data_IF_422514749519
#
_entry.id   IF_422514749519
#
_cell.length_a   1.000
_cell.length_b   1.000
_cell.length_c   1.000
_cell.angle_alpha   90.00
_cell.angle_beta   90.00
_cell.angle_gamma   90.00
#
_symmetry.space_group_name_H-M   'P 1'
#
loop_
_entity.id
_entity.type
_entity.pdbx_description
1 polymer ?
#
# COMPACT_ATOMS: atom_id res chain seq x y z
N UNK A 1 0.20 6.19 -8.78
CA UNK A 1 -0.04 5.96 -7.24
C UNK A 1 -1.70 6.48 -7.20
N UNK A 2 -1.99 5.25 -5.96
CA UNK A 2 -3.77 5.63 -5.61
C UNK A 2 -2.97 6.18 -3.83
N UNK A 3 -3.96 6.86 -3.98
CA UNK A 3 -4.36 8.00 -2.48
C UNK A 3 -5.35 6.87 -1.58
N UNK A 4 -4.60 6.64 -0.68
CA UNK A 4 -5.22 6.10 0.61
C UNK A 4 -6.24 7.48 0.96
N UNK A 5 -7.40 7.87 1.21
CA UNK A 5 -8.07 8.51 1.44
C UNK A 5 -9.38 8.18 2.86
N UNK A 6 -8.82 9.02 3.99
CA UNK A 6 -9.48 8.97 5.46
C UNK A 6 -10.81 9.48 5.17
N UNK A 7 -12.00 8.92 5.48
CA UNK A 7 -13.40 9.48 5.77
C UNK A 7 -13.35 10.62 6.85
N UNK A 8 -12.89 11.45 6.57
CA UNK A 8 -12.75 12.94 7.71
C UNK A 8 -13.91 13.70 7.95
N UNK A 9 -14.53 13.83 8.86
CA UNK A 9 -15.69 15.27 9.52
C UNK A 9 -15.15 16.49 8.67
N UNK A 10 -16.18 17.11 8.34
CA UNK A 10 -15.81 18.08 7.50
C UNK A 10 -16.56 19.18 8.31
N UNK A 11 -16.02 20.01 9.26
CA UNK A 11 -16.42 21.14 9.69
C UNK A 11 -16.27 22.21 8.39
N UNK A 12 -17.20 23.08 7.80
CA UNK A 12 -17.25 24.08 6.77
C UNK A 12 -16.21 24.86 7.21
N UNK A 13 -15.29 25.84 6.49
CA UNK A 13 -14.16 26.44 6.76
C UNK A 13 -14.62 27.92 7.02
N UNK A 14 -14.17 28.69 7.97
CA UNK A 14 -13.80 29.96 8.35
C UNK A 14 -13.28 30.11 10.03
N UNK A 15 -12.33 29.52 10.45
CA UNK A 15 -10.76 30.41 10.95
C UNK A 15 -9.54 30.21 11.38
N UNK A 16 -8.70 30.90 11.50
CA UNK A 16 -7.23 30.65 11.13
C UNK A 16 -6.72 29.68 12.64
N UNK A 17 -7.49 29.20 13.60
CA UNK A 17 -6.96 28.75 14.60
C UNK A 17 -7.82 27.22 15.14
N UNK A 18 -8.28 26.52 14.22
CA UNK A 18 -8.41 25.46 14.53
C UNK A 18 -7.63 24.22 14.03
N UNK A 19 -6.43 24.79 13.83
CA UNK A 19 -5.43 23.65 13.75
C UNK A 19 -5.30 23.08 14.72
N UNK A 20 -5.75 22.71 15.61
CA UNK A 20 -5.49 21.48 16.97
C UNK A 20 -7.02 21.03 16.94
N UNK A 21 -6.86 19.57 16.19
CA UNK A 21 -8.04 18.43 16.40
C UNK A 21 -7.47 17.93 18.03
N UNK A 22 -8.25 18.72 19.16
CA UNK A 22 -8.26 17.86 20.30
C UNK A 22 -9.63 17.29 20.60
N UNK A 23 -8.70 15.96 21.06
CA UNK A 23 -9.65 14.29 21.34
C UNK A 23 -11.00 14.64 21.80
N UNK A 24 -11.56 15.81 22.01
CA UNK A 24 -12.86 15.48 22.60
C UNK A 24 -13.75 16.79 21.43
N UNK A 25 -14.85 15.74 20.72
CA UNK A 25 -16.18 16.44 20.20
C UNK A 25 -16.59 14.76 19.36
N UNK A 26 -16.90 14.23 20.30
CA UNK A 26 -18.19 12.78 19.82
C UNK A 26 -19.59 13.01 19.92
N UNK A 27 -19.81 14.20 19.13
CA UNK A 27 -21.49 14.05 19.08
C UNK A 27 -22.32 14.65 18.17
N UNK A 28 -22.84 14.58 16.61
CA UNK A 28 -23.77 15.48 15.86
C UNK A 28 -23.71 14.17 15.11
N UNK A 29 -25.68 14.15 15.47
CA UNK A 29 -25.80 13.06 14.54
C UNK A 29 -26.73 13.45 12.77
N UNK A 30 -26.33 14.65 12.59
CA UNK A 30 -27.22 14.68 11.49
C UNK A 30 -26.12 14.37 10.10
N UNK A 31 -24.82 14.12 10.35
CA UNK A 31 -23.94 13.18 9.47
C UNK A 31 -23.40 11.85 9.84
N UNK A 32 -24.54 11.23 8.90
CA UNK A 32 -23.88 9.70 8.40
C UNK A 32 -22.56 9.16 8.80
N UNK A 33 -22.46 8.92 9.84
CA UNK A 33 -21.64 8.42 10.39
C UNK A 33 -20.83 6.71 9.97
N UNK A 34 -20.28 7.03 8.78
CA UNK A 34 -19.17 5.56 7.94
C UNK A 34 -18.00 6.08 8.67
N UNK A 35 -18.01 5.94 10.21
CA UNK A 35 -16.76 6.62 10.48
C UNK A 35 -15.86 5.75 10.90
N UNK A 36 -15.71 4.31 9.69
CA UNK A 36 -14.24 3.42 10.00
C UNK A 36 -14.54 2.80 8.62
N UNK A 37 -14.42 3.25 7.54
CA UNK A 37 -13.78 2.90 6.29
C UNK A 37 -12.84 3.87 5.72
N UNK A 38 -11.82 3.31 4.74
CA UNK A 38 -10.71 3.46 4.31
C UNK A 38 -11.34 3.56 2.35
N UNK A 39 -11.22 4.22 1.75
CA UNK A 39 -11.42 4.63 0.32
C UNK A 39 -10.21 4.55 -0.39
N UNK A 40 -9.66 3.80 -1.14
CA UNK A 40 -8.01 4.11 -2.49
C UNK A 40 -8.58 4.18 -3.43
N UNK A 41 -8.24 4.91 -4.18
CA UNK A 41 -8.98 5.50 -5.45
C UNK A 41 -7.10 6.38 -6.01
N UNK A 42 -7.30 6.11 -7.32
CA UNK A 42 -6.15 7.00 -7.82
C UNK A 42 -6.34 8.64 -7.82
N UNK A 43 -7.94 9.17 -7.70
CA UNK A 43 -8.40 10.65 -8.34
C UNK A 43 -9.29 10.49 -7.33
N UNK A 44 -9.73 11.87 -6.91
CA UNK A 44 -10.19 12.64 -6.20
C UNK A 44 -12.07 12.42 -6.39
N UNK A 45 -12.18 11.96 -7.57
CA UNK A 45 -13.71 11.97 -8.32
C UNK A 45 -14.14 10.61 -8.17
N UNK A 46 -12.77 9.93 -8.42
CA UNK A 46 -13.30 8.25 -7.86
C UNK A 46 -13.51 7.88 -6.39
N UNK A 47 -12.55 8.70 -5.76
CA UNK A 47 -12.82 8.31 -4.07
C UNK A 47 -14.12 8.55 -3.53
N UNK A 48 -14.78 10.17 -4.33
CA UNK A 48 -16.06 10.67 -3.44
C UNK A 48 -17.09 9.52 -4.40
N UNK A 49 -16.88 8.91 -5.25
CA UNK A 49 -17.87 7.98 -6.07
C UNK A 49 -18.06 6.89 -5.18
N UNK A 50 -16.53 6.19 -4.64
CA UNK A 50 -16.61 4.92 -3.55
C UNK A 50 -16.93 5.09 -2.89
N UNK A 51 -16.84 6.56 -2.09
CA UNK A 51 -17.24 6.89 -0.34
C UNK A 51 -19.02 6.41 -0.67
N UNK A 52 -19.17 7.70 -1.83
CA UNK A 52 -20.93 7.82 -1.80
C UNK A 52 -21.77 6.28 -2.41
N UNK A 53 -20.98 4.87 -2.40
CA UNK A 53 -21.47 4.02 -2.50
C UNK A 53 -21.59 2.95 -1.47
N UNK A 54 -20.37 3.79 -0.62
CA UNK A 54 -20.53 2.76 0.59
C UNK A 54 -21.06 3.37 1.77
N UNK A 55 -21.20 4.58 1.54
CA UNK A 55 -22.38 5.45 2.79
C UNK A 55 -23.65 5.78 2.13
N UNK A 56 -23.99 5.19 1.30
CA UNK A 56 -25.44 5.09 0.71
C UNK A 56 -26.10 6.33 -0.10
N UNK A 57 -25.02 7.25 -0.23
CA UNK A 57 -25.56 8.31 -0.98
C UNK A 57 -25.54 9.55 0.21
N UNK A 58 -24.97 10.06 1.10
CA UNK A 58 -25.07 10.39 1.68
C UNK A 58 -23.77 11.49 1.24
N UNK A 59 -23.72 12.69 1.94
CA UNK A 59 -22.57 13.27 1.78
C UNK A 59 -21.56 13.51 2.60
N UNK A 60 -20.33 13.15 2.02
CA UNK A 60 -19.52 12.95 2.67
C UNK A 60 -17.91 13.82 2.45
N UNK A 61 -17.17 13.87 3.57
CA UNK A 61 -15.84 14.19 3.30
C UNK A 61 -15.05 13.55 3.49
N UNK A 62 -13.87 13.51 2.29
CA UNK A 62 -12.43 13.10 2.61
C UNK A 62 -11.17 13.70 2.52
N UNK A 63 -10.73 13.12 4.22
CA UNK A 63 -9.21 13.77 4.00
C UNK A 63 -8.44 12.75 3.32
N UNK A 64 -7.18 13.12 3.11
CA UNK A 64 -6.22 12.26 2.90
C UNK A 64 -5.23 11.74 3.77
N UNK A 65 -4.50 10.29 3.96
CA UNK A 65 -4.56 9.94 5.27
C UNK A 65 -2.99 10.81 5.41
N UNK A 66 -2.24 11.53 6.35
CA UNK A 66 -1.12 12.36 6.89
C UNK A 66 -0.33 10.93 6.79
N UNK A 67 -0.53 9.69 6.65
CA UNK A 67 0.70 8.48 6.96
C UNK A 67 1.25 8.37 5.54
N UNK A 68 2.40 8.37 6.25
CA UNK A 68 3.74 7.63 4.74
C UNK A 68 3.90 6.42 4.95
N UNK A 69 4.24 5.56 3.74
CA UNK A 69 4.18 4.07 3.86
C UNK A 69 5.80 4.10 4.17
N UNK A 70 6.41 3.00 5.20
CA UNK A 70 7.38 2.69 5.70
C UNK A 70 8.29 2.47 4.29
N UNK A 71 9.52 3.37 4.00
CA UNK A 71 10.52 3.10 2.81
C UNK A 71 11.13 2.02 2.57
N UNK A 72 11.11 1.15 3.05
CA UNK A 72 11.07 -0.84 2.75
C UNK A 72 10.01 -1.21 2.42
N UNK A 73 8.73 -0.63 2.56
CA UNK A 73 7.74 -1.18 1.67
C UNK A 73 7.57 -1.00 -0.19
N UNK A 74 8.64 0.67 -0.23
CA UNK A 74 8.70 0.91 -1.45
C UNK A 74 9.56 0.07 -1.89
N UNK A 75 10.86 -0.57 -1.10
CA UNK A 75 12.11 -0.98 -1.88
C UNK A 75 12.02 -2.41 -2.03
N UNK A 76 10.93 -2.95 -1.06
CA UNK A 76 10.10 -4.28 -0.83
C UNK A 76 9.61 -4.66 -2.20
N UNK A 77 8.84 -3.59 -2.84
CA UNK A 77 8.54 -3.89 -3.89
C UNK A 77 9.51 -3.73 -5.38
N UNK A 78 10.28 -3.66 -5.17
CA UNK A 78 11.47 -3.32 -6.40
C UNK A 78 11.72 -4.14 -7.15
N UNK A 79 11.71 -5.38 -7.01
CA UNK A 79 11.82 -6.75 -8.11
C UNK A 79 10.30 -6.79 -8.91
N UNK A 80 9.58 -5.96 -8.62
CA UNK A 80 8.40 -5.51 -9.63
C UNK A 80 7.64 -4.30 -10.20
N UNK A 81 8.55 -3.34 -9.66
CA UNK A 81 8.46 -2.02 -9.88
C UNK A 81 8.88 -2.02 -11.40
N UNK A 82 10.47 -2.37 -11.40
CA UNK A 82 11.40 -1.98 -12.13
C UNK A 82 10.63 -2.79 -13.61
N UNK A 83 10.37 -4.01 -13.50
CA UNK A 83 9.46 -4.96 -14.50
C UNK A 83 7.94 -3.81 -14.77
N UNK A 84 7.59 -3.06 -14.51
CA UNK A 84 6.60 -2.11 -14.89
C UNK A 84 5.55 -2.83 -14.46
N UNK A 85 5.15 -3.71 -13.13
CA UNK A 85 4.35 -3.33 -12.36
C UNK A 85 3.51 -2.15 -11.91
N UNK A 86 2.21 -2.20 -11.71
CA UNK A 86 1.01 -3.24 -11.62
C UNK A 86 0.56 -3.43 -13.21
N UNK A 87 1.23 -3.16 -14.37
CA UNK A 87 0.90 -3.70 -15.35
C UNK A 87 1.27 -4.94 -16.06
N UNK A 88 0.32 -5.92 -16.78
CA UNK A 88 0.97 -6.96 -17.20
C UNK A 88 2.18 -6.75 -18.30
N UNK A 89 3.02 -6.31 -18.25
CA UNK A 89 4.12 -5.72 -19.47
C UNK A 89 4.84 -7.29 -19.62
N UNK A 90 5.11 -7.26 -20.93
CA UNK A 90 5.98 -8.39 -21.39
C UNK A 90 7.48 -9.04 -20.61
N UNK A 91 8.03 -7.98 -20.27
CA UNK A 91 9.51 -7.83 -19.33
C UNK A 91 8.81 -8.51 -18.27
N UNK A 92 7.42 -8.29 -17.07
CA UNK A 92 7.24 -8.81 -16.25
C UNK A 92 7.12 -10.18 -16.11
N UNK A 93 6.61 -11.07 -17.46
CA UNK A 93 6.50 -12.24 -17.86
C UNK A 93 7.72 -13.06 -17.91
N UNK A 94 8.74 -12.17 -18.43
CA UNK A 94 10.11 -12.66 -19.28
C UNK A 94 10.96 -12.93 -18.13
N UNK A 95 11.17 -11.79 -17.45
CA UNK A 95 12.34 -11.13 -16.24
C UNK A 95 11.94 -12.31 -15.37
N UNK A 96 10.54 -12.29 -14.46
CA UNK A 96 10.18 -12.48 -13.24
C UNK A 96 10.11 -13.94 -13.22
N UNK A 97 10.57 -14.70 -12.49
CA UNK A 97 11.11 -14.08 -11.40
C UNK A 97 13.10 -14.31 -11.70
N UNK A 98 13.82 -13.55 -11.04
CA UNK A 98 15.16 -13.20 -11.28
C UNK A 98 15.93 -14.36 -10.43
N UNK A 99 17.49 -14.56 -11.45
CA UNK A 99 18.35 -15.71 -11.05
C UNK A 99 19.09 -15.39 -9.49
N UNK A 100 19.31 -14.49 -9.48
CA UNK A 100 20.20 -14.18 -8.13
C UNK A 100 20.21 -12.82 -7.75
N UNK A 101 19.93 -12.56 -6.80
CA UNK A 101 20.06 -11.29 -5.90
C UNK A 101 21.54 -11.36 -4.71
N UNK A 102 22.51 -10.33 -5.27
CA UNK A 102 23.56 -9.59 -4.33
C UNK A 102 23.01 -8.84 -3.50
N UNK A 103 23.10 -8.88 -2.48
CA UNK A 103 22.92 -7.75 -1.27
C UNK A 103 24.05 -8.59 0.09
N UNK A 104 24.27 -7.66 1.12
CA UNK A 104 24.74 -8.73 2.61
C UNK A 104 23.60 -8.62 3.65
N UNK A 105 24.64 -9.68 4.38
CA UNK A 105 23.49 -10.49 5.63
C UNK A 105 22.93 -9.17 6.21
N UNK A 106 23.38 -8.26 6.83
CA UNK A 106 22.57 -7.02 7.57
C UNK A 106 20.92 -6.64 7.36
N UNK A 107 20.97 -6.79 6.29
CA UNK A 107 19.45 -5.97 5.17
C UNK A 107 18.49 -7.37 4.95
N UNK A 108 18.88 -8.50 5.19
CA UNK A 108 18.20 -9.78 4.22
C UNK A 108 16.84 -10.15 5.46
N UNK A 109 16.85 -9.48 6.39
CA UNK A 109 15.76 -9.87 7.34
C UNK A 109 14.49 -8.81 7.05
N UNK A 110 14.76 -7.60 6.67
CA UNK A 110 14.40 -6.27 7.09
C UNK A 110 13.70 -5.85 5.13
N UNK A 111 14.73 -6.43 4.22
CA UNK A 111 14.84 -5.81 2.92
C UNK A 111 14.08 -7.10 2.05
N UNK A 112 14.88 -7.98 2.15
CA UNK A 112 14.70 -9.26 1.01
C UNK A 112 13.64 -9.99 1.70
N UNK A 113 13.14 -10.47 2.51
CA UNK A 113 12.06 -10.92 3.40
C UNK A 113 10.88 -10.27 2.99
N UNK A 114 10.98 -8.94 2.98
CA UNK A 114 9.59 -8.18 2.43
C UNK A 114 9.55 -8.34 1.07
N UNK A 115 10.40 -8.36 0.28
CA UNK A 115 10.50 -8.89 -1.39
C UNK A 115 9.85 -9.95 -1.43
N UNK A 116 9.98 -11.11 -0.66
CA UNK A 116 9.67 -12.59 -1.15
C UNK A 116 8.04 -12.23 -0.87
N UNK A 117 7.82 -12.09 0.76
CA UNK A 117 6.59 -11.61 0.86
C UNK A 117 5.46 -10.94 -0.06
N UNK A 118 6.09 -9.38 -0.47
CA UNK A 118 4.92 -8.76 -1.35
C UNK A 118 5.34 -9.96 -2.94
N UNK A 119 6.35 -10.52 -3.12
CA UNK A 119 6.38 -11.12 -4.74
C UNK A 119 5.53 -12.44 -4.65
N UNK A 120 5.68 -12.88 -3.68
CA UNK A 120 4.78 -14.34 -3.31
C UNK A 120 3.22 -13.32 -3.52
N UNK A 121 3.10 -12.82 -2.93
CA UNK A 121 1.22 -11.70 -2.15
C UNK A 121 1.07 -10.89 -3.74
N UNK A 122 1.40 -10.53 -4.65
CA UNK A 122 1.71 -10.15 -5.86
C UNK A 122 1.90 -10.41 -7.08
N UNK A 123 2.90 -10.83 -7.05
CA UNK A 123 3.67 -11.90 -8.38
C UNK A 123 3.07 -12.91 -8.41
N UNK A 124 2.92 -13.47 -7.32
CA UNK A 124 2.35 -15.15 -6.90
C UNK A 124 3.49 -16.13 -7.25
N UNK A 125 5.07 -15.58 -7.16
CA UNK A 125 6.08 -16.61 -6.97
C UNK A 125 7.02 -15.64 -6.31
N UNK A 126 8.22 -16.59 -5.61
CA UNK A 126 9.18 -15.78 -5.59
C UNK A 126 9.89 -15.21 -5.98
N UNK A 127 10.62 -13.60 -5.93
CA UNK A 127 10.93 -12.56 -6.85
C UNK A 127 12.90 -12.94 -7.40
N UNK A 128 12.94 -14.32 -6.46
CA UNK A 128 14.73 -14.45 -6.74
C UNK A 128 14.96 -16.17 -6.34
N UNK A 129 15.27 -16.74 -7.47
CA UNK A 129 15.67 -18.24 -6.93
C UNK A 129 16.94 -18.26 -5.88
N UNK A 130 18.30 -17.41 -6.27
CA UNK A 130 19.30 -17.62 -5.29
C UNK A 130 20.12 -16.95 -4.64
N UNK A 131 20.43 -16.91 -3.29
CA UNK A 131 20.88 -15.64 -2.69
C UNK A 131 22.58 -15.96 -2.78
N UNK A 132 23.16 -15.07 -3.28
CA UNK A 132 24.73 -16.01 -3.74
C UNK A 132 25.37 -15.82 -2.54
N UNK A 133 25.45 -15.08 -1.12
CA UNK A 133 26.27 -14.77 -0.24
C UNK A 133 26.02 -16.16 0.91
N UNK A 134 25.02 -16.91 1.35
CA UNK A 134 24.27 -17.65 2.28
C UNK A 134 24.23 -19.05 1.58
N UNK A 135 24.43 -19.37 -0.08
CA UNK A 135 24.14 -20.99 -0.72
C UNK A 135 22.98 -20.95 -0.27
N UNK A 136 21.74 -20.76 0.00
CA UNK A 136 20.44 -20.82 0.49
C UNK A 136 19.44 -21.13 -0.73
N UNK A 137 19.00 -21.91 -1.02
CA UNK A 137 18.35 -22.32 -1.84
C UNK A 137 16.79 -21.61 -1.43
N UNK A 138 16.09 -20.58 -2.21
CA UNK A 138 15.10 -20.40 -1.44
C UNK A 138 13.71 -21.24 -1.74
N UNK A 139 13.31 -21.93 -2.47
CA UNK A 139 12.80 -22.77 -3.10
C UNK A 139 12.60 -23.93 -2.04
N UNK A 140 13.93 -24.13 -1.87
CA UNK A 140 14.40 -25.49 -0.39
C UNK A 140 13.77 -24.72 0.68
N UNK A 141 13.79 -23.35 1.48
CA UNK A 141 13.54 -22.84 2.51
C UNK A 141 12.03 -22.49 3.00
N UNK A 142 11.49 -22.21 1.67
CA UNK A 142 9.68 -21.75 1.47
C UNK A 142 9.13 -23.06 1.04
N UNK A 143 10.03 -24.43 0.54
CA UNK A 143 9.02 -25.68 0.26
C UNK A 143 8.32 -25.80 -0.42
N UNK A 144 8.44 -24.75 -1.73
CA UNK A 144 7.88 -24.37 -2.86
C UNK A 144 9.05 -26.09 -4.25
N UNK A 145 8.13 -26.73 -4.30
CA UNK A 145 8.86 -27.61 -5.39
C UNK A 145 8.01 -27.20 -6.51
#
# INVERSE_FOLDING_TARGET
MARLLRLDRTSNARDPKELACSFTDFANPEFGACNEHWVVARNEDESQVEASQICNGKKIHLSPDPDMLDTWFSSGLFPLTVLGWPDNTEDLKTFYATSVLETDHDIHFFWVARMVMLGMKLGGDVPFRKFDKINLDIQRVVGYR
#
